data_IF_846403933396
#
_entry.id   IF_846403933396
#
_cell.length_a   1.000
_cell.length_b   1.000
_cell.length_c   1.000
_cell.angle_alpha   90.00
_cell.angle_beta   90.00
_cell.angle_gamma   90.00
#
_symmetry.space_group_name_H-M   'P 1'
#
loop_
_entity.id
_entity.type
_entity.pdbx_description
1 polymer ?
#
# COMPACT_ATOMS: atom_id res chain seq x y z
N UNK A 1 22.92 28.39 6.07
CA UNK A 1 24.76 28.05 5.75
C UNK A 1 24.77 27.99 4.66
N UNK A 2 26.16 28.55 4.02
CA UNK A 2 25.97 28.19 2.33
C UNK A 2 26.76 26.79 2.59
N UNK A 3 26.16 25.52 1.24
CA UNK A 3 26.64 24.53 1.42
C UNK A 3 26.84 24.31 -0.12
N UNK A 4 27.30 25.25 -0.99
CA UNK A 4 28.03 25.39 -2.07
C UNK A 4 29.24 25.38 -1.70
N UNK A 5 30.27 24.53 -3.17
CA UNK A 5 31.63 23.78 -2.52
C UNK A 5 32.08 23.02 -1.55
N UNK A 6 31.07 22.39 -1.26
CA UNK A 6 30.91 21.35 -0.02
C UNK A 6 30.84 20.26 -0.72
N UNK A 7 31.94 19.24 0.13
CA UNK A 7 31.66 17.91 -0.31
C UNK A 7 30.89 16.77 0.23
N UNK A 8 30.56 15.75 -0.79
CA UNK A 8 29.39 15.00 -0.30
C UNK A 8 30.16 13.29 -0.69
N UNK A 9 29.57 12.87 0.04
CA UNK A 9 29.60 11.10 -0.63
C UNK A 9 28.01 10.69 -0.79
N UNK A 10 28.07 10.14 -1.94
CA UNK A 10 26.87 9.86 -2.12
C UNK A 10 27.32 7.70 -2.52
N UNK A 11 26.11 7.45 -2.22
CA UNK A 11 26.27 5.52 -2.20
C UNK A 11 27.14 5.15 -3.06
N UNK A 12 26.31 5.45 -4.73
CA UNK A 12 26.73 4.78 -5.82
C UNK A 12 27.68 5.79 -6.54
N UNK A 13 27.81 7.17 -6.86
CA UNK A 13 28.49 7.88 -7.34
C UNK A 13 29.88 8.44 -6.47
N UNK A 14 29.78 8.14 -5.15
CA UNK A 14 31.23 8.38 -4.19
C UNK A 14 30.96 10.12 -3.80
N UNK A 15 33.24 10.28 -4.14
CA UNK A 15 32.95 11.93 -3.88
C UNK A 15 32.04 12.57 -4.63
N UNK A 16 32.17 13.66 -4.32
CA UNK A 16 31.45 14.67 -5.05
C UNK A 16 31.26 16.37 -4.39
N UNK A 17 31.16 16.95 -5.65
CA UNK A 17 31.28 18.83 -4.52
C UNK A 17 29.87 19.18 -5.17
N UNK A 18 29.22 19.56 -3.98
CA UNK A 18 28.21 20.39 -4.29
C UNK A 18 28.49 21.92 -5.08
N UNK A 19 28.00 21.88 -6.68
CA UNK A 19 27.73 22.58 -7.79
C UNK A 19 26.80 24.21 -7.47
N UNK A 20 25.49 23.87 -7.06
CA UNK A 20 24.24 24.92 -6.62
C UNK A 20 23.42 24.07 -6.23
N UNK A 21 22.39 24.98 -5.50
CA UNK A 21 21.26 24.73 -4.70
C UNK A 21 20.04 25.85 -5.43
N UNK A 22 19.21 24.64 -5.90
CA UNK A 22 17.81 25.75 -6.84
C UNK A 22 16.92 25.68 -5.68
N UNK A 23 16.27 25.82 -5.12
CA UNK A 23 14.85 26.14 -4.26
C UNK A 23 14.89 24.31 -4.06
N UNK A 24 14.91 23.35 -4.70
CA UNK A 24 14.74 21.99 -4.06
C UNK A 24 15.40 20.69 -4.79
N UNK A 25 16.67 21.73 -5.73
CA UNK A 25 17.19 20.95 -6.87
C UNK A 25 19.24 21.26 -6.13
N UNK A 26 19.84 19.69 -5.84
CA UNK A 26 20.91 20.45 -5.89
C UNK A 26 21.80 19.51 -6.84
N UNK A 27 22.57 20.09 -7.64
CA UNK A 27 23.74 20.27 -8.35
C UNK A 27 24.90 19.43 -8.41
N UNK A 28 25.38 18.13 -7.46
CA UNK A 28 26.88 17.53 -7.33
C UNK A 28 27.60 17.50 -8.58
N UNK A 29 29.20 17.42 -8.56
CA UNK A 29 29.78 17.10 -9.56
C UNK A 29 30.80 15.90 -9.09
N UNK A 30 30.44 14.85 -9.33
CA UNK A 30 31.08 14.09 -9.62
C UNK A 30 32.18 13.42 -10.24
N UNK A 31 33.36 12.76 -9.92
CA UNK A 31 34.00 12.21 -11.13
C UNK A 31 33.72 11.83 -12.40
N UNK A 32 32.22 11.54 -12.49
CA UNK A 32 32.04 10.90 -14.37
C UNK A 32 31.11 11.51 -14.74
N UNK A 33 30.53 13.38 -13.79
CA UNK A 33 29.95 14.25 -14.58
C UNK A 33 28.97 14.85 -13.27
N UNK A 34 28.30 15.96 -13.99
CA UNK A 34 27.41 16.49 -12.82
C UNK A 34 25.88 15.60 -12.58
N UNK A 35 25.43 15.91 -11.33
CA UNK A 35 24.43 14.94 -11.41
C UNK A 35 23.09 16.10 -10.66
N UNK A 36 21.82 15.93 -10.63
CA UNK A 36 20.89 16.81 -10.07
C UNK A 36 19.93 15.73 -9.45
N UNK A 37 19.49 16.17 -8.35
CA UNK A 37 19.05 15.48 -7.02
C UNK A 37 18.22 16.28 -6.45
N UNK A 38 16.88 15.71 -6.09
CA UNK A 38 15.79 16.07 -5.09
C UNK A 38 16.39 16.23 -3.77
N UNK A 39 16.87 18.32 -3.43
CA UNK A 39 17.27 18.22 -1.93
C UNK A 39 15.86 18.55 -0.73
N UNK A 40 15.97 17.79 0.35
CA UNK A 40 16.81 17.50 1.02
C UNK A 40 16.81 16.28 1.15
N UNK A 41 15.96 15.51 0.37
CA UNK A 41 15.57 14.00 0.30
C UNK A 41 16.55 13.34 -0.62
N UNK A 42 17.68 13.78 -0.99
CA UNK A 42 18.76 12.91 -1.44
C UNK A 42 19.47 12.52 -0.03
N UNK A 43 19.54 13.44 1.04
CA UNK A 43 20.17 13.41 2.35
C UNK A 43 19.47 12.22 2.99
N UNK A 44 18.31 12.13 3.07
CA UNK A 44 17.82 10.89 3.88
C UNK A 44 18.48 9.33 4.31
N UNK A 45 19.18 8.56 2.72
CA UNK A 45 19.32 7.66 2.93
C UNK A 45 20.78 7.56 1.81
N UNK A 46 20.73 8.27 1.04
CA UNK A 46 22.27 7.91 -0.07
C UNK A 46 23.22 8.79 -0.03
N UNK A 47 23.44 10.30 0.68
CA UNK A 47 24.39 11.03 0.45
C UNK A 47 24.31 11.71 1.86
N UNK A 48 25.52 11.98 2.26
CA UNK A 48 26.17 12.74 3.66
C UNK A 48 26.87 14.03 2.83
N UNK A 49 27.19 14.86 3.85
CA UNK A 49 28.47 15.71 3.66
C UNK A 49 29.58 15.35 4.43
N UNK A 50 31.17 15.32 3.44
CA UNK A 50 31.45 14.67 4.60
C UNK A 50 32.16 15.78 5.79
N UNK A 51 31.90 17.45 5.67
CA UNK A 51 31.93 18.55 6.97
C UNK A 51 30.90 18.07 7.72
N UNK A 52 31.31 17.77 8.97
CA UNK A 52 29.61 17.54 10.20
C UNK A 52 29.03 18.45 10.04
N UNK A 53 29.66 19.79 10.42
CA UNK A 53 28.51 21.19 10.58
C UNK A 53 27.67 21.39 9.55
N UNK A 54 28.17 20.77 8.08
CA UNK A 54 27.46 20.80 7.04
C UNK A 54 26.43 19.89 7.49
N UNK A 55 26.55 18.39 7.63
CA UNK A 55 25.77 17.67 7.71
C UNK A 55 24.57 17.96 8.72
N UNK A 56 24.70 18.14 10.04
CA UNK A 56 24.17 18.69 10.59
C UNK A 56 22.91 19.80 10.63
N UNK A 57 23.79 20.79 10.02
CA UNK A 57 22.59 21.83 8.70
C UNK A 57 21.87 20.94 8.00
N UNK A 58 22.25 20.66 6.92
CA UNK A 58 20.99 19.63 6.13
C UNK A 58 20.01 19.20 6.83
N UNK A 59 20.63 17.88 7.77
CA UNK A 59 19.84 17.00 8.92
C UNK A 59 18.67 17.67 9.15
N UNK A 60 18.86 19.05 9.37
CA UNK A 60 18.00 20.15 9.81
C UNK A 60 16.52 20.27 8.91
N UNK A 61 17.58 20.40 7.57
CA UNK A 61 16.61 20.60 6.33
C UNK A 61 15.73 19.17 6.02
N UNK A 62 16.27 18.10 6.48
CA UNK A 62 15.44 17.17 6.08
C UNK A 62 14.47 16.88 7.24
N UNK A 63 14.99 16.64 8.16
CA UNK A 63 13.67 16.52 9.37
C UNK A 63 12.76 17.85 9.20
N UNK A 64 12.87 18.88 8.55
CA UNK A 64 11.91 19.45 8.26
C UNK A 64 10.78 19.29 7.16
N UNK A 65 11.60 18.90 6.11
CA UNK A 65 10.88 18.17 5.26
C UNK A 65 10.18 16.84 5.01
N UNK A 66 10.64 15.79 6.27
CA UNK A 66 10.08 15.04 6.44
C UNK A 66 8.81 15.29 7.26
N UNK A 67 8.94 16.37 8.37
CA UNK A 67 7.71 16.73 8.77
C UNK A 67 6.95 17.61 8.03
N UNK A 68 6.98 18.03 6.75
CA UNK A 68 6.24 18.77 6.37
C UNK A 68 5.40 17.88 5.22
N UNK A 69 6.39 16.92 4.71
CA UNK A 69 5.25 15.72 4.33
C UNK A 69 4.41 14.69 4.89
N UNK A 70 4.75 14.23 6.53
CA UNK A 70 4.01 13.77 7.45
C UNK A 70 2.93 14.34 7.62
N UNK A 71 2.83 16.01 7.27
CA UNK A 71 2.09 16.78 7.53
C UNK A 71 0.82 16.94 6.50
N UNK A 72 1.24 17.09 5.52
CA UNK A 72 0.53 16.69 3.69
C UNK A 72 0.02 15.25 3.76
N UNK A 73 0.73 14.37 4.01
CA UNK A 73 -0.16 13.24 4.32
C UNK A 73 -0.97 13.14 5.22
N UNK A 74 -0.70 13.27 6.20
CA UNK A 74 -2.11 13.61 7.62
C UNK A 74 -2.98 13.87 6.72
N UNK A 75 -3.31 15.40 6.11
CA UNK A 75 -3.86 15.75 5.66
C UNK A 75 -4.69 15.70 4.42
N UNK A 76 -3.85 15.11 3.34
CA UNK A 76 -4.68 14.11 2.58
C UNK A 76 -5.13 13.00 3.06
N UNK A 77 -4.78 12.01 4.02
CA UNK A 77 -5.33 11.35 4.64
C UNK A 77 -6.49 11.78 5.49
N UNK A 78 -6.99 12.85 6.16
CA UNK A 78 -8.02 13.57 6.28
C UNK A 78 -9.11 13.87 5.67
N UNK A 79 -8.27 14.39 4.68
CA UNK A 79 -9.77 14.83 3.44
C UNK A 79 -9.71 13.55 2.67
N UNK A 80 -9.47 12.71 2.78
CA UNK A 80 -9.86 11.26 2.36
C UNK A 80 -11.04 10.64 3.41
N UNK A 81 -11.06 10.84 4.61
CA UNK A 81 -11.69 10.05 5.32
C UNK A 81 -13.04 10.95 5.32
N UNK A 82 -12.99 12.34 5.34
CA UNK A 82 -14.32 12.87 4.90
C UNK A 82 -15.19 12.73 3.82
N UNK A 83 -14.15 12.62 2.96
CA UNK A 83 -15.12 12.29 1.57
C UNK A 83 -15.79 11.02 1.68
N UNK A 84 -15.10 10.04 2.35
CA UNK A 84 -15.78 8.77 2.65
C UNK A 84 -17.00 8.97 3.72
N UNK A 85 -16.62 9.29 4.79
CA UNK A 85 -17.42 9.66 5.65
C UNK A 85 -19.08 10.49 4.98
N UNK A 86 -18.93 11.03 4.31
CA UNK A 86 -19.75 11.67 3.09
C UNK A 86 -20.63 10.94 1.94
N UNK A 87 -19.70 10.07 1.60
CA UNK A 87 -20.44 8.86 0.62
C UNK A 87 -21.29 7.93 1.31
N UNK A 88 -20.70 7.57 2.47
CA UNK A 88 -21.14 6.65 3.46
C UNK A 88 -22.60 7.01 3.68
N UNK A 89 -22.37 8.51 4.78
CA UNK A 89 -23.64 9.22 4.97
C UNK A 89 -24.69 9.37 3.71
N UNK A 90 -24.34 9.62 2.27
CA UNK A 90 -24.99 9.57 0.86
C UNK A 90 -25.67 8.37 0.99
N UNK A 91 -25.00 7.34 0.96
CA UNK A 91 -25.42 5.52 0.53
C UNK A 91 -26.14 5.40 1.92
N UNK A 92 -26.14 5.87 3.20
CA UNK A 92 -27.00 5.58 4.18
C UNK A 92 -28.47 6.14 4.08
N UNK A 93 -28.63 7.26 3.54
CA UNK A 93 -29.72 8.67 3.12
C UNK A 93 -30.47 7.69 1.68
N UNK A 94 -29.46 6.95 0.80
CA UNK A 94 -30.29 6.10 -0.13
C UNK A 94 -30.62 4.85 0.08
N UNK A 95 -30.72 4.57 1.12
CA UNK A 95 -30.79 2.84 1.71
C UNK A 95 -32.34 3.64 2.58
N UNK A 96 -32.19 4.56 3.39
CA UNK A 96 -33.37 4.76 3.96
C UNK A 96 -34.72 5.22 2.93
N UNK A 97 -34.29 6.07 1.85
CA UNK A 97 -35.20 6.39 0.63
C UNK A 97 -35.94 4.96 0.09
N UNK A 98 -35.10 4.09 -0.12
CA UNK A 98 -35.22 2.76 -0.58
C UNK A 98 -35.65 1.72 -0.15
N UNK A 99 -36.49 2.22 1.64
CA UNK A 99 -37.15 1.19 2.94
C UNK A 99 -38.80 1.29 2.24
N UNK A 100 -38.99 2.25 1.43
CA UNK A 100 -39.99 2.77 1.15
C UNK A 100 -40.85 2.04 0.10
N UNK A 101 -40.05 0.94 -0.68
CA UNK A 101 -40.19 0.13 -1.82
C UNK A 101 -40.02 -1.65 -1.40
N UNK A 102 -41.39 -2.27 -2.07
CA UNK A 102 -40.97 -3.57 -1.34
C UNK A 102 -39.40 -4.28 -1.83
N UNK A 103 -38.80 -5.18 -1.03
CA UNK A 103 -38.13 -6.10 -0.92
C UNK A 103 -37.99 -6.17 -2.42
N UNK A 104 -36.84 -6.34 -3.06
CA UNK A 104 -35.96 -7.46 -3.75
C UNK A 104 -34.47 -7.76 -3.48
N UNK A 105 -34.48 -9.16 -2.92
CA UNK A 105 -32.86 -10.02 -3.24
C UNK A 105 -31.70 -9.20 -2.49
N UNK A 106 -31.26 -9.90 -1.27
CA UNK A 106 -30.24 -10.74 -0.67
C UNK A 106 -29.21 -10.21 -1.57
N UNK A 107 -28.47 -9.21 -0.20
CA UNK A 107 -26.58 -9.10 -0.34
C UNK A 107 -25.87 -10.46 -1.14
N UNK A 108 -25.78 -10.55 -2.39
CA UNK A 108 -24.90 -12.07 -2.55
C UNK A 108 -23.30 -11.69 -1.92
N UNK A 109 -23.49 -11.89 -1.12
CA UNK A 109 -21.94 -12.68 -0.35
C UNK A 109 -21.22 -13.07 -1.35
N UNK A 110 -20.16 -12.70 -1.75
CA UNK A 110 -19.48 -13.14 -2.58
C UNK A 110 -19.21 -14.87 -2.10
N UNK A 111 -19.72 -15.41 -2.76
CA UNK A 111 -19.62 -17.07 -2.02
C UNK A 111 -18.26 -17.66 -2.84
N UNK A 112 -17.20 -17.80 -2.12
CA UNK A 112 -16.30 -18.82 -1.76
C UNK A 112 -16.62 -20.09 -3.24
N UNK A 113 -15.72 -19.83 -4.17
CA UNK A 113 -15.55 -21.09 -4.82
C UNK A 113 -15.80 -22.72 -4.09
N UNK A 114 -15.88 -23.56 -4.31
CA UNK A 114 -15.90 -24.59 -3.79
C UNK A 114 -14.50 -25.41 -4.46
N UNK A 115 -13.63 -25.71 -3.83
CA UNK A 115 -11.99 -26.28 -4.01
C UNK A 115 -11.26 -25.25 -4.45
N UNK A 116 -11.50 -23.82 -4.77
CA UNK A 116 -10.61 -22.92 -5.16
C UNK A 116 -10.42 -21.93 -3.82
N UNK A 117 -8.95 -21.40 -3.83
CA UNK A 117 -8.42 -20.70 -3.08
C UNK A 117 -8.84 -19.29 -3.52
N UNK A 118 -9.46 -18.35 -2.25
CA UNK A 118 -9.82 -17.14 -2.35
C UNK A 118 -8.81 -15.98 -2.71
N UNK A 119 -9.15 -15.19 -3.72
CA UNK A 119 -7.88 -14.05 -3.36
C UNK A 119 -8.69 -12.64 -2.94
N UNK A 120 -7.55 -12.51 -2.45
CA UNK A 120 -7.73 -10.52 -1.72
C UNK A 120 -6.33 -9.90 -2.35
N UNK A 121 -6.87 -8.49 -2.14
CA UNK A 121 -6.37 -7.26 -2.04
C UNK A 121 -5.96 -6.59 -1.25
N UNK A 122 -5.10 -6.13 -0.46
CA UNK A 122 -4.78 -5.13 0.53
C UNK A 122 -3.96 -3.62 -0.30
N UNK A 123 -4.69 -2.57 0.51
CA UNK A 123 -3.61 -1.44 0.45
C UNK A 123 -3.00 -1.43 2.02
N UNK A 124 -1.58 -1.70 1.75
CA UNK A 124 -0.57 -1.45 2.76
C UNK A 124 0.17 0.11 3.15
N UNK A 125 0.59 0.42 1.87
CA UNK A 125 0.69 2.18 2.33
C UNK A 125 2.34 1.87 3.32
N UNK A 126 1.81 3.02 4.44
CA UNK A 126 2.41 2.52 5.62
C UNK A 126 2.93 1.80 6.19
N UNK A 127 2.06 0.56 6.25
CA UNK A 127 2.22 -0.70 6.65
C UNK A 127 2.99 -1.29 6.38
N UNK A 128 3.26 -1.73 5.34
CA UNK A 128 3.94 -2.62 4.11
C UNK A 128 4.96 -2.75 4.76
N UNK A 129 6.21 -2.11 5.36
CA UNK A 129 7.51 -2.74 5.50
C UNK A 129 7.48 -3.60 6.91
N UNK A 130 6.36 -3.09 8.13
CA UNK A 130 6.04 -3.32 9.43
C UNK A 130 5.21 -5.36 8.95
N UNK A 131 4.28 -4.77 8.29
CA UNK A 131 3.33 -5.91 7.94
C UNK A 131 4.27 -6.93 7.03
N UNK A 132 5.03 -6.93 6.24
CA UNK A 132 5.93 -7.85 5.70
C UNK A 132 6.94 -8.19 6.52
N UNK A 133 7.77 -7.60 7.04
CA UNK A 133 8.90 -7.99 8.21
C UNK A 133 7.97 -8.91 9.22
N UNK A 134 7.03 -8.48 9.74
CA UNK A 134 5.90 -9.60 10.70
C UNK A 134 5.43 -10.64 10.52
N UNK A 135 5.40 -10.48 8.52
CA UNK A 135 4.60 -12.07 8.11
C UNK A 135 2.97 -12.05 8.24
N UNK A 136 2.95 -10.99 8.44
CA UNK A 136 1.36 -10.88 8.53
C UNK A 136 0.86 -9.60 7.95
N UNK A 137 -0.93 -9.93 7.98
CA UNK A 137 -1.87 -9.00 7.73
C UNK A 137 -2.69 -8.45 8.95
N UNK A 138 -2.81 -7.45 9.27
CA UNK A 138 -3.78 -7.04 10.39
C UNK A 138 -5.23 -5.60 9.68
N UNK A 139 -6.17 -6.32 10.58
CA UNK A 139 -7.30 -4.95 10.27
C UNK A 139 -8.16 -5.30 11.14
N UNK A 140 -8.85 -3.71 12.05
CA UNK A 140 -9.66 -3.50 13.14
C UNK A 140 -10.58 -4.38 12.78
N UNK A 141 -11.60 -4.36 14.00
CA UNK A 141 -12.68 -4.66 13.85
C UNK A 141 -13.80 -3.68 13.64
N UNK A 142 -13.24 -2.57 13.94
CA UNK A 142 -13.91 -1.27 13.62
C UNK A 142 -13.61 0.19 13.54
N UNK A 143 -14.15 0.44 12.84
CA UNK A 143 -13.43 1.58 12.33
C UNK A 143 -12.96 2.95 13.43
N UNK A 144 -12.40 3.57 13.00
CA UNK A 144 -11.45 4.85 14.22
C UNK A 144 -12.71 5.53 15.34
N UNK A 145 -13.81 5.60 14.09
CA UNK A 145 -15.18 6.13 15.09
C UNK A 145 -16.25 5.05 15.85
N UNK A 146 -15.26 4.07 16.15
CA UNK A 146 -16.34 3.15 16.66
C UNK A 146 -17.29 2.49 15.97
N UNK A 147 -17.61 2.30 15.10
CA UNK A 147 -18.56 1.87 13.91
C UNK A 147 -18.35 0.05 13.61
N UNK A 148 -19.10 -0.92 14.15
CA UNK A 148 -18.41 -2.20 13.72
C UNK A 148 -18.44 -2.06 12.18
N UNK A 149 -17.18 -2.20 11.57
CA UNK A 149 -17.00 -2.59 10.21
C UNK A 149 -17.21 -3.75 9.90
N UNK A 150 -18.96 -3.83 9.47
CA UNK A 150 -19.57 -5.34 9.27
C UNK A 150 -18.90 -5.75 7.79
N UNK A 151 -18.56 -7.02 8.00
CA UNK A 151 -18.51 -7.63 6.55
C UNK A 151 -17.01 -7.10 6.32
N UNK A 152 -15.58 -7.19 6.92
CA UNK A 152 -14.77 -6.80 6.52
C UNK A 152 -13.68 -8.34 5.76
N UNK A 153 -13.80 -8.59 4.34
CA UNK A 153 -12.55 -9.45 4.01
C UNK A 153 -11.99 -9.77 4.34
N UNK A 154 -11.27 -9.32 5.19
CA UNK A 154 -9.95 -10.33 6.47
C UNK A 154 -10.52 -11.50 6.94
N UNK A 155 -12.19 -11.45 7.51
CA UNK A 155 -12.51 -12.26 8.08
C UNK A 155 -12.90 -13.69 7.17
N UNK A 156 -12.72 -13.85 6.55
CA UNK A 156 -13.06 -14.83 5.22
C UNK A 156 -12.01 -15.69 4.90
N UNK A 157 -10.47 -14.67 4.89
CA UNK A 157 -9.25 -15.47 5.03
C UNK A 157 -9.02 -16.99 5.13
N UNK A 158 -8.79 -17.69 4.70
CA UNK A 158 -8.20 -19.29 5.07
C UNK A 158 -6.48 -19.44 4.85
N UNK A 159 -6.09 -20.48 5.67
CA UNK A 159 -4.90 -20.93 5.32
C UNK A 159 -5.09 -21.78 3.66
N UNK A 160 -3.98 -21.31 2.89
CA UNK A 160 -3.74 -21.08 1.42
C UNK A 160 -4.44 -20.11 0.56
N UNK A 161 -5.05 -18.66 1.08
CA UNK A 161 -5.66 -18.00 0.07
C UNK A 161 -4.08 -17.44 -0.30
N UNK A 162 -4.58 -16.40 -1.49
CA UNK A 162 -3.50 -15.32 -1.87
C UNK A 162 -4.04 -14.33 -1.83
N UNK A 163 -3.16 -12.93 -1.20
CA UNK A 163 -3.00 -11.98 -1.23
C UNK A 163 -2.09 -10.78 -1.86
N UNK A 164 -2.98 -10.39 -2.82
CA UNK A 164 -1.87 -9.55 -3.53
C UNK A 164 -1.87 -8.16 -2.67
N UNK A 165 -0.90 -7.72 -2.82
CA UNK A 165 -0.11 -6.17 -1.78
C UNK A 165 0.16 -4.89 -2.52
N UNK A 166 -0.90 -4.26 -2.48
CA UNK A 166 -0.80 -3.12 -3.30
C UNK A 166 -0.09 -1.83 -2.31
N UNK A 167 0.89 -1.28 -2.62
CA UNK A 167 1.66 0.01 -1.97
C UNK A 167 1.97 0.80 -3.01
N UNK A 168 2.23 2.32 -2.39
CA UNK A 168 2.51 3.27 -3.58
C UNK A 168 1.71 3.11 -4.82
N UNK A 169 0.60 2.73 -4.88
CA UNK A 169 -0.37 2.58 -6.37
C UNK A 169 0.29 1.59 -7.68
N UNK A 170 1.14 0.35 -6.54
CA UNK A 170 1.86 -0.88 -7.77
C UNK A 170 1.34 -2.12 -6.55
N UNK A 171 1.94 -2.99 -7.25
CA UNK A 171 1.83 -4.83 -6.55
C UNK A 171 3.03 -4.88 -6.34
N UNK A 172 3.34 -4.78 -4.95
CA UNK A 172 4.82 -4.86 -4.29
C UNK A 172 4.88 -6.54 -4.22
N UNK A 173 4.10 -7.24 -3.66
CA UNK A 173 4.30 -8.31 -3.14
C UNK A 173 3.13 -9.68 -3.21
N UNK A 174 3.33 -10.13 -3.21
CA UNK A 174 2.53 -11.48 -3.10
C UNK A 174 2.65 -12.34 -2.08
N UNK A 175 1.45 -12.91 -1.50
CA UNK A 175 1.76 -13.74 -0.55
C UNK A 175 0.67 -14.75 -0.23
N UNK A 176 0.72 -15.74 0.63
CA UNK A 176 -0.07 -16.97 1.12
C UNK A 176 0.01 -17.14 2.37
N UNK A 177 -1.77 -16.95 2.98
CA UNK A 177 -1.71 -17.11 4.10
C UNK A 177 -1.65 -18.41 4.78
N UNK A 178 -1.10 -18.16 5.71
CA UNK A 178 -0.62 -19.61 6.50
C UNK A 178 -1.42 -19.96 7.78
N UNK A 179 -2.40 -18.97 8.23
CA UNK A 179 -3.08 -19.32 8.99
C UNK A 179 -4.42 -18.68 8.20
N UNK A 180 -5.88 -19.18 8.51
CA UNK A 180 -6.93 -18.35 9.16
C UNK A 180 -6.98 -17.49 9.35
N UNK A 181 -8.05 -16.48 9.11
CA UNK A 181 -8.15 -15.00 10.07
C UNK A 181 -8.39 -15.62 11.48
N UNK A 182 -7.72 -15.20 12.50
CA UNK A 182 -7.81 -15.13 13.71
C UNK A 182 -8.24 -14.13 14.53
N UNK A 183 -8.80 -13.85 15.57
CA UNK A 183 -8.69 -12.75 16.98
C UNK A 183 -7.29 -12.31 17.33
N UNK A 184 -7.26 -11.03 16.95
CA UNK A 184 -5.89 -10.46 17.55
C UNK A 184 -6.26 -9.02 17.96
N UNK A 185 -5.34 -8.60 18.99
CA UNK A 185 -5.08 -6.92 19.54
C UNK A 185 -4.42 -6.24 18.21
N UNK A 186 -4.26 -5.32 18.76
CA UNK A 186 -3.34 -4.20 17.20
C UNK A 186 -1.44 -4.57 17.62
N UNK A 187 -1.07 -5.41 16.65
CA UNK A 187 0.45 -5.29 16.75
C UNK A 187 1.50 -4.53 17.22
N UNK A 188 1.96 -4.41 18.11
CA UNK A 188 2.84 -3.15 19.00
C UNK A 188 3.83 -2.79 18.01
N UNK A 189 4.07 -3.64 16.84
CA UNK A 189 5.29 -2.95 16.08
C UNK A 189 4.83 -2.48 14.94
N UNK A 190 3.25 -2.04 14.50
CA UNK A 190 2.55 -1.63 13.55
C UNK A 190 2.82 -0.06 13.46
N UNK A 191 2.43 0.30 14.72
CA UNK A 191 2.80 1.73 15.02
C UNK A 191 2.89 1.81 16.43
N UNK A 192 4.33 2.30 16.80
CA UNK A 192 4.74 2.14 17.80
C UNK A 192 4.30 3.65 18.54
N UNK A 193 3.20 3.97 19.64
CA UNK A 193 2.91 4.87 20.21
C UNK A 193 1.13 5.18 19.83
N UNK A 194 0.69 4.38 18.57
CA UNK A 194 -1.12 4.66 18.77
C UNK A 194 -1.67 3.28 19.82
N UNK A 195 -2.90 3.48 19.82
CA UNK A 195 -3.68 2.72 21.06
C UNK A 195 -3.78 1.47 20.58
N UNK A 196 -2.75 0.75 21.31
CA UNK A 196 -2.48 -0.36 21.48
C UNK A 196 -3.54 -1.68 21.89
N UNK A 197 -4.96 -0.77 22.69
CA UNK A 197 -6.18 -1.77 22.79
C UNK A 197 -6.98 -1.75 21.79
N UNK A 198 -6.72 -1.48 20.16
CA UNK A 198 -7.65 -2.07 19.44
C UNK A 198 -7.95 -3.24 18.77
N UNK A 199 -8.93 -4.48 19.21
CA UNK A 199 -9.20 -5.35 18.68
C UNK A 199 -9.31 -5.22 16.80
N UNK A 200 -8.86 -6.41 16.56
CA UNK A 200 -8.94 -7.14 15.01
C UNK A 200 -8.79 -8.26 14.91
N UNK A 201 -8.34 -8.55 13.69
CA UNK A 201 -8.15 -9.99 13.15
C UNK A 201 -6.92 -9.79 12.32
N UNK A 202 -5.99 -11.16 12.44
CA UNK A 202 -4.81 -11.28 12.04
C UNK A 202 -4.31 -12.45 10.89
N UNK A 203 -4.04 -12.18 10.20
CA UNK A 203 -3.80 -13.56 9.08
C UNK A 203 -1.92 -13.25 8.58
N UNK A 204 -1.48 -14.64 9.09
CA UNK A 204 -0.22 -14.74 9.29
C UNK A 204 -0.20 -15.48 7.09
N UNK A 205 1.11 -14.48 6.74
CA UNK A 205 1.49 -14.58 5.72
C UNK A 205 3.24 -15.21 5.40
N UNK A 206 2.73 -15.68 4.16
CA UNK A 206 4.06 -16.26 3.62
C UNK A 206 4.77 -15.22 2.58
N UNK A 207 5.55 -13.96 2.57
CA UNK A 207 5.42 -13.27 1.55
C UNK A 207 6.60 -13.32 0.50
N UNK A 208 6.24 -13.29 -0.61
CA UNK A 208 7.19 -12.87 -1.67
C UNK A 208 6.91 -11.78 -2.14
N UNK A 209 8.30 -10.93 -2.18
CA UNK A 209 8.43 -9.83 -2.58
C UNK A 209 8.35 -9.43 -4.22
N UNK A 210 8.19 -9.02 -5.02
CA UNK A 210 8.08 -8.45 -6.51
C UNK A 210 9.31 -7.72 -6.34
N UNK A 211 10.56 -8.13 -7.44
CA UNK A 211 11.19 -7.55 -8.18
C UNK A 211 11.32 -6.38 -8.55
N UNK A 212 10.29 -6.54 -9.72
CA UNK A 212 9.71 -5.28 -10.82
C UNK A 212 8.55 -5.07 -10.56
N UNK A 213 7.69 -4.16 -9.20
CA UNK A 213 6.31 -4.10 -9.06
C UNK A 213 5.73 -3.57 -10.47
N UNK A 214 4.75 -3.56 -10.74
CA UNK A 214 3.50 -3.27 -11.19
C UNK A 214 2.57 -2.31 -10.98
N UNK A 215 2.52 -1.28 -11.59
CA UNK A 215 1.80 -0.14 -11.33
C UNK A 215 0.27 -0.63 -12.10
N UNK A 216 -0.94 -0.71 -10.76
CA UNK A 216 -2.48 -0.47 -10.96
C UNK A 216 -2.92 0.52 -12.17
N UNK A 217 -2.09 1.46 -11.96
CA UNK A 217 -2.75 2.62 -13.63
C UNK A 217 -2.69 1.91 -14.80
N UNK A 218 -1.51 1.05 -14.85
CA UNK A 218 -1.09 0.25 -16.24
C UNK A 218 -2.36 -0.71 -16.53
N UNK A 219 -3.29 -0.93 -15.49
CA UNK A 219 -4.69 -2.08 -15.86
C UNK A 219 -5.35 -1.61 -15.58
N UNK A 220 -6.06 -0.18 -15.86
CA UNK A 220 -6.90 0.87 -15.84
C UNK A 220 -8.00 0.03 -16.37
N UNK A 221 -8.21 -0.38 -17.63
CA UNK A 221 -9.25 -0.41 -18.41
C UNK A 221 -9.63 -1.81 -18.25
N UNK A 222 -8.99 -2.41 -17.97
CA UNK A 222 -9.30 -3.34 -17.12
C UNK A 222 -9.87 -3.86 -15.32
N UNK A 223 -9.44 -3.17 -14.65
CA UNK A 223 -10.26 -2.71 -13.46
C UNK A 223 -11.35 -2.58 -13.60
N UNK A 224 -11.94 -1.76 -14.42
CA UNK A 224 -13.12 -1.00 -14.62
C UNK A 224 -14.14 -1.26 -14.52
N UNK A 225 -14.05 -2.64 -15.59
CA UNK A 225 -15.30 -4.11 -15.24
C UNK A 225 -15.34 -4.48 -14.03
N UNK A 226 -14.69 -4.79 -13.37
CA UNK A 226 -14.84 -5.21 -11.62
C UNK A 226 -15.08 -4.13 -10.53
N UNK A 227 -15.01 -3.17 -10.98
CA UNK A 227 -15.17 -1.79 -9.86
C UNK A 227 -16.72 -2.23 -9.42
N UNK A 228 -17.94 -2.54 -9.87
CA UNK A 228 -19.39 -2.15 -8.81
C UNK A 228 -19.21 -3.79 -8.60
N UNK A 229 -18.15 -4.14 -8.00
CA UNK A 229 -18.79 -5.62 -7.02
C UNK A 229 -18.15 -5.31 -5.82
N UNK A 230 -19.08 -5.96 -5.24
CA UNK A 230 -19.40 -5.81 -3.63
C UNK A 230 -17.87 -6.04 -3.07
N UNK A 231 -17.28 -4.88 -2.48
CA UNK A 231 -15.90 -4.43 -1.57
C UNK A 231 -14.88 -4.98 -3.19
N UNK A 232 -15.51 -4.21 -4.21
CA UNK A 232 -13.76 -4.36 -5.10
C UNK A 232 -12.79 -3.51 -4.68
N UNK A 233 -11.36 -3.64 -4.94
CA UNK A 233 -10.13 -3.01 -4.24
C UNK A 233 -9.68 -1.88 -5.47
N UNK A 234 -11.00 -1.59 -6.66
CA UNK A 234 -10.49 -0.23 -7.09
C UNK A 234 -12.19 0.09 -7.67
N UNK A 235 -12.57 1.36 -7.71
CA UNK A 235 -13.58 2.33 -7.94
C UNK A 235 -13.39 2.34 -9.80
N UNK A 236 -14.84 3.21 -10.06
CA UNK A 236 -15.32 3.58 -11.75
C UNK A 236 -14.16 3.77 -12.23
N UNK A 237 -13.23 4.51 -11.99
CA UNK A 237 -11.91 5.55 -12.17
C UNK A 237 -10.83 4.51 -12.73
N UNK A 238 -11.19 3.50 -11.82
CA UNK A 238 -9.73 2.24 -11.86
C UNK A 238 -8.94 2.96 -10.56
N UNK A 239 -9.06 3.90 -9.65
CA UNK A 239 -8.65 4.66 -8.49
C UNK A 239 -8.75 3.43 -7.65
N UNK A 240 -7.55 3.37 -6.71
CA UNK A 240 -8.01 2.15 -4.85
C UNK A 240 -8.96 2.90 -4.39
N UNK A 241 -10.01 1.98 -3.99
CA UNK A 241 -10.96 2.46 -3.19
C UNK A 241 -9.91 2.51 -1.78
N UNK A 242 -10.59 3.25 -0.84
CA UNK A 242 -10.29 3.28 0.50
C UNK A 242 -10.19 2.72 2.07
N UNK A 243 -10.76 1.44 1.66
CA UNK A 243 -10.72 0.19 3.02
C UNK A 243 -9.32 -0.41 2.80
N UNK A 244 -8.86 -0.69 3.71
CA UNK A 244 -7.45 -1.87 3.52
C UNK A 244 -7.61 -2.93 2.82
N UNK A 245 -8.56 -3.99 3.07
CA UNK A 245 -8.79 -5.04 3.17
C UNK A 245 -9.70 -5.70 2.14
N UNK A 246 -9.62 -6.10 0.81
CA UNK A 246 -10.92 -6.30 -0.13
C UNK A 246 -10.76 -7.85 -0.73
N UNK A 247 -11.78 -8.27 -1.22
CA UNK A 247 -11.76 -8.92 -2.28
C UNK A 247 -11.62 -8.78 -3.49
N UNK A 248 -10.55 -9.64 -4.62
CA UNK A 248 -10.35 -9.50 -5.42
C UNK A 248 -10.59 -10.41 -6.35
N UNK A 249 -11.44 -10.10 -7.42
CA UNK A 249 -12.13 -10.69 -8.26
C UNK A 249 -10.94 -11.72 -9.24
N UNK A 250 -11.23 -12.79 -9.60
CA UNK A 250 -10.55 -14.13 -9.90
C UNK A 250 -9.93 -13.76 -11.05
N UNK A 251 -10.58 -12.84 -12.09
CA UNK A 251 -10.31 -12.44 -13.53
C UNK A 251 -9.59 -11.88 -13.47
N UNK A 252 -9.38 -10.48 -12.64
CA UNK A 252 -8.84 -9.30 -12.59
C UNK A 252 -7.56 -9.84 -11.66
N UNK A 253 -7.40 -10.85 -10.53
CA UNK A 253 -6.24 -11.15 -9.92
C UNK A 253 -5.35 -11.82 -11.02
N UNK A 254 -5.88 -13.02 -12.25
CA UNK A 254 -5.21 -13.38 -13.31
C UNK A 254 -4.64 -12.22 -14.21
N UNK A 255 -5.40 -10.97 -14.60
CA UNK A 255 -4.79 -10.06 -15.08
C UNK A 255 -3.25 -9.21 -14.67
N UNK A 256 -3.17 -8.97 -13.13
CA UNK A 256 -2.74 -8.50 -12.38
C UNK A 256 -0.89 -9.47 -12.52
N UNK A 257 -1.66 -11.09 -12.29
CA UNK A 257 -0.85 -12.03 -12.00
C UNK A 257 -0.03 -12.29 -13.44
N UNK A 258 -0.85 -12.04 -14.84
CA UNK A 258 -0.09 -12.12 -15.82
C UNK A 258 0.62 -10.95 -16.17
N UNK A 259 0.37 -9.73 -16.00
CA UNK A 259 1.87 -8.74 -15.90
C UNK A 259 2.88 -8.63 -14.83
N UNK A 260 2.80 -9.11 -14.02
CA UNK A 260 3.70 -9.77 -12.70
C UNK A 260 4.00 -10.39 -13.54
N UNK A 261 4.06 -11.69 -14.19
CA UNK A 261 5.05 -12.43 -14.43
C UNK A 261 5.49 -12.09 -16.20
N UNK A 262 5.33 -10.93 -16.88
CA UNK A 262 5.80 -10.22 -17.74
C UNK A 262 7.31 -9.87 -17.20
N UNK A 263 7.16 -9.34 -16.56
CA UNK A 263 8.18 -8.12 -15.69
C UNK A 263 9.08 -9.24 -14.53
N UNK A 264 8.56 -10.39 -14.13
CA UNK A 264 9.13 -10.79 -12.91
C UNK A 264 8.78 -12.56 -13.35
N UNK A 265 9.37 -13.66 -14.66
CA UNK A 265 9.52 -14.54 -15.25
C UNK A 265 9.60 -16.03 -13.87
N UNK A 266 10.40 -15.38 -13.07
CA UNK A 266 10.62 -16.44 -11.71
C UNK A 266 9.72 -16.83 -10.89
N UNK A 267 8.39 -16.00 -10.84
CA UNK A 267 7.72 -16.15 -10.19
C UNK A 267 6.34 -17.28 -10.62
N UNK A 268 6.69 -17.49 -11.87
CA UNK A 268 6.27 -19.07 -12.26
C UNK A 268 6.81 -20.18 -11.66
N UNK A 269 7.70 -19.98 -10.76
CA UNK A 269 8.30 -21.24 -10.02
C UNK A 269 7.78 -21.73 -8.67
N UNK A 270 7.15 -20.96 -8.15
CA UNK A 270 6.21 -20.60 -7.08
C UNK A 270 5.58 -21.61 -7.22
N UNK A 271 5.02 -22.50 -6.07
CA UNK A 271 4.06 -23.64 -6.23
C UNK A 271 2.37 -23.04 -6.42
N UNK A 272 2.01 -22.03 -5.87
CA UNK A 272 0.90 -21.37 -5.75
C UNK A 272 0.72 -20.38 -6.62
N UNK A 273 1.77 -19.79 -7.45
CA UNK A 273 1.24 -19.43 -8.78
C UNK A 273 1.18 -20.04 -9.43
N UNK A 274 1.68 -21.30 -9.61
CA UNK A 274 1.74 -22.75 -10.52
C UNK A 274 0.09 -22.95 -10.61
N UNK A 275 -0.32 -23.14 -9.53
CA UNK A 275 -1.83 -23.75 -9.39
C UNK A 275 -2.78 -22.83 -9.51
N UNK A 276 -2.64 -21.30 -9.21
CA UNK A 276 -3.70 -20.08 -9.76
C UNK A 276 -3.43 -20.49 -11.38
N UNK A 277 -2.64 -20.32 -12.05
CA UNK A 277 -2.41 -20.72 -13.66
C UNK A 277 -3.11 -22.00 -14.25
N UNK A 278 -3.33 -23.11 -12.75
CA UNK A 278 -3.75 -24.46 -14.04
C UNK A 278 -5.60 -24.17 -13.29
N UNK A 279 -5.95 -23.26 -12.32
CA UNK A 279 -7.12 -23.01 -11.51
C UNK A 279 -8.03 -22.09 -12.88
N UNK A 280 -7.56 -22.27 -13.73
CA UNK A 280 -8.12 -21.16 -15.17
C UNK A 280 -9.10 -22.26 -15.50
#
# INVERSE_FOLDING_TARGET
MDIIGKEVIHNTFRHGVIKSLNQDQITVAFKRGDKVFLYPAIFEKLMVAVDENVNDFIQQDVAAFQAAREETDQAALAKRQEANELEMQKAMLKKVVKRASPRQAGSKKMLREPDKRALFFVFQDRKFDREHAGGYVWAPDSSPTGKHVGANPIFDVRDGDVIFHGHDAQIWALSVASTSAFPAMHPDDLFPGEIQNTKGHKVNCVYTLIQNPVKTEDFRDEIIPYSNEIYAPFDRNGDGNTAYFYYLNRNLAMIFLQGLLEENPDLKELDYVRDLLTEM
#
